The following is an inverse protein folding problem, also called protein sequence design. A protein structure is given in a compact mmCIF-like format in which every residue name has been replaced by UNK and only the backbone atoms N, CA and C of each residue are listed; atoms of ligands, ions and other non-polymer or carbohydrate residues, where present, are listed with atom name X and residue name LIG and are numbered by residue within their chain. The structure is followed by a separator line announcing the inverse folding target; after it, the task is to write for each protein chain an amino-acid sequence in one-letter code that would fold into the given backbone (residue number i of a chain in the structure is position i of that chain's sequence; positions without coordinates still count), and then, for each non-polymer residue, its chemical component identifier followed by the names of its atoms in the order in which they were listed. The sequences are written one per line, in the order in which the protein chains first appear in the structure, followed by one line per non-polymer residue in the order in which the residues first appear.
data_IF_758534572095
#
_entry.id   IF_758534572095
#
_cell.length_a   1.000
_cell.length_b   1.000
_cell.length_c   1.000
_cell.angle_alpha   90.00
_cell.angle_beta   90.00
_cell.angle_gamma   90.00
#
_symmetry.space_group_name_H-M   'P 1'
#
loop_
_entity.id
_entity.type
_entity.pdbx_description
1 polymer ?
#
# COMPACT_ATOMS: atom_id res chain seq x y z
N UNK A 1 5.87 16.64 2.04
CA UNK A 1 6.15 15.35 2.79
C UNK A 1 5.04 15.58 4.46
N UNK A 2 4.31 14.69 4.62
CA UNK A 2 3.09 14.84 5.63
C UNK A 2 3.22 14.65 6.72
N UNK A 3 4.32 14.38 7.42
CA UNK A 3 4.63 13.51 8.91
C UNK A 3 5.16 14.89 9.90
N UNK A 4 4.46 14.70 11.13
CA UNK A 4 4.45 15.36 12.33
C UNK A 4 3.30 16.22 12.70
N UNK A 5 3.13 16.85 11.45
CA UNK A 5 1.96 18.19 12.07
C UNK A 5 0.69 17.79 11.58
N UNK A 6 0.63 16.64 11.01
CA UNK A 6 -0.34 15.75 9.99
C UNK A 6 -0.86 14.67 11.56
N UNK A 7 0.04 14.29 12.29
CA UNK A 7 -0.15 12.82 13.07
C UNK A 7 -1.43 13.14 13.66
N UNK A 8 -2.53 11.65 14.07
CA UNK A 8 -3.23 12.49 14.73
C UNK A 8 -4.66 13.20 13.91
N UNK A 9 -4.45 13.64 12.77
CA UNK A 9 -5.46 14.49 11.60
C UNK A 9 -5.93 13.52 10.40
N UNK A 10 -6.85 14.02 10.30
CA UNK A 10 -7.43 13.08 8.62
C UNK A 10 -6.32 13.21 7.58
N UNK A 11 -5.78 12.60 6.78
CA UNK A 11 -4.53 12.28 5.74
C UNK A 11 -5.31 13.70 4.80
N UNK A 12 -4.73 14.03 4.18
CA UNK A 12 -4.51 14.98 2.81
C UNK A 12 -4.04 14.53 1.89
N UNK A 13 -4.67 14.89 0.68
CA UNK A 13 -4.13 14.14 -0.39
C UNK A 13 -2.72 14.43 -0.57
N UNK A 14 -2.43 13.86 -0.84
CA UNK A 14 -1.25 13.77 -1.83
C UNK A 14 -0.58 14.75 -2.46
N UNK A 15 0.74 15.32 -2.62
CA UNK A 15 0.59 16.64 -3.58
C UNK A 15 1.12 15.85 -5.23
N UNK A 16 0.78 16.40 -6.10
CA UNK A 16 1.13 16.00 -7.56
C UNK A 16 2.56 16.03 -7.95
N UNK A 17 3.19 15.12 -8.24
CA UNK A 17 4.39 14.72 -8.95
C UNK A 17 4.85 15.28 -10.29
N UNK A 18 5.85 15.90 -10.54
CA UNK A 18 6.26 16.23 -11.69
C UNK A 18 6.94 14.83 -12.44
N UNK A 19 6.20 14.77 -14.10
CA UNK A 19 7.17 13.22 -14.49
C UNK A 19 6.79 11.84 -14.13
N UNK A 20 6.98 11.05 -14.42
CA UNK A 20 7.05 10.00 -13.87
C UNK A 20 7.34 9.20 -12.14
N UNK A 21 6.20 8.57 -11.61
CA UNK A 21 6.76 8.34 -10.36
C UNK A 21 7.35 7.06 -10.55
N UNK A 22 8.34 6.54 -9.23
CA UNK A 22 9.04 5.07 -9.72
C UNK A 22 8.15 4.40 -8.46
N UNK A 23 7.55 3.55 -8.95
CA UNK A 23 6.60 2.61 -7.88
C UNK A 23 6.98 0.74 -8.12
N UNK A 24 8.47 0.68 -8.03
CA UNK A 24 8.92 -0.56 -8.50
C UNK A 24 9.12 -1.14 -7.01
N UNK A 25 9.55 -0.16 -6.24
CA UNK A 25 9.42 -0.71 -4.92
C UNK A 25 8.53 -0.81 -3.60
N UNK A 26 8.48 -1.68 -3.03
CA UNK A 26 7.29 -1.59 -1.94
C UNK A 26 7.90 -1.03 -0.88
N UNK A 27 6.84 0.01 -0.85
CA UNK A 27 6.50 1.11 0.38
C UNK A 27 6.84 0.16 1.68
N UNK A 28 7.67 1.30 3.12
CA UNK A 28 7.52 0.74 4.37
C UNK A 28 6.13 0.40 5.07
N UNK A 29 6.29 -0.29 6.01
CA UNK A 29 5.19 -0.86 6.62
C UNK A 29 4.71 0.62 7.60
N UNK A 30 3.89 0.64 7.81
CA UNK A 30 3.70 1.43 9.12
C UNK A 30 4.27 1.53 10.29
N UNK A 31 4.15 1.87 11.17
CA UNK A 31 5.10 1.87 12.31
C UNK A 31 3.89 0.96 13.73
N UNK A 32 4.24 0.27 13.88
CA UNK A 32 3.56 -0.86 14.61
C UNK A 32 4.41 -2.03 15.26
N UNK A 33 4.30 -2.55 16.34
CA UNK A 33 4.59 -3.50 17.53
C UNK A 33 4.76 -4.84 16.50
N UNK A 34 5.66 -5.15 16.02
CA UNK A 34 6.30 -7.22 15.47
C UNK A 34 5.78 -7.76 16.96
N UNK A 35 4.58 -8.54 16.68
CA UNK A 35 4.50 -9.31 17.30
C UNK A 35 5.35 -10.87 17.18
N UNK A 36 6.32 -11.21 16.08
CA UNK A 36 7.41 -11.85 15.77
C UNK A 36 8.58 -11.34 16.61
N UNK A 37 9.13 -10.14 16.15
CA UNK A 37 10.32 -9.62 17.47
C UNK A 37 10.45 -9.36 17.71
N UNK A 38 8.80 -9.83 19.10
CA UNK A 38 8.87 -8.85 20.48
C UNK A 38 10.10 -8.95 21.44
N UNK A 39 10.73 -10.13 21.26
CA UNK A 39 11.83 -10.77 22.05
C UNK A 39 12.98 -10.11 21.40
N UNK A 40 13.24 -9.25 20.83
CA UNK A 40 14.64 -8.75 20.33
C UNK A 40 14.61 -7.32 20.81
N UNK A 41 15.55 -6.77 20.65
CA UNK A 41 16.33 -5.37 21.39
C UNK A 41 15.11 -4.38 20.57
N UNK A 42 14.59 -4.23 19.03
CA UNK A 42 13.94 -3.60 18.16
C UNK A 42 12.50 -4.31 17.87
N UNK A 43 11.83 -4.40 18.66
CA UNK A 43 10.28 -4.52 18.68
C UNK A 43 9.29 -3.72 17.46
N UNK A 44 9.51 -2.36 17.84
CA UNK A 44 9.40 -1.54 16.47
C UNK A 44 9.59 -1.24 15.28
N UNK A 45 8.37 -1.71 14.30
CA UNK A 45 9.31 -1.32 12.66
C UNK A 45 8.40 -0.36 12.33
N UNK A 46 9.06 0.00 10.86
CA UNK A 46 7.98 0.96 9.86
C UNK A 46 8.01 2.56 9.82
N UNK A 47 7.45 3.23 9.26
CA UNK A 47 7.99 4.58 9.03
C UNK A 47 6.52 5.42 9.37
N UNK A 48 6.75 6.35 9.44
CA UNK A 48 5.24 7.50 9.74
C UNK A 48 5.19 7.78 8.10
N UNK A 49 5.91 7.79 7.35
CA UNK A 49 5.62 7.91 5.58
C UNK A 49 5.42 6.16 5.01
N UNK A 50 4.06 5.70 5.63
CA UNK A 50 3.66 4.50 5.08
C UNK A 50 2.33 4.81 4.48
N UNK A 51 1.57 5.71 3.70
CA UNK A 51 0.27 5.93 3.41
C UNK A 51 0.71 5.37 1.61
N UNK A 52 0.95 4.35 1.71
CA UNK A 52 0.72 4.12 0.04
C UNK A 52 -0.05 2.67 -0.32
N UNK A 53 -0.48 2.47 -1.35
CA UNK A 53 -0.56 1.03 -1.63
C UNK A 53 -0.20 0.52 -2.90
N UNK A 54 -0.50 -0.70 -3.32
CA UNK A 54 -0.01 -1.60 -4.19
C UNK A 54 -0.84 -2.03 -5.32
N UNK A 55 -0.51 -1.56 -6.36
CA UNK A 55 -1.36 -2.52 -7.35
C UNK A 55 -1.24 -3.18 -8.71
N UNK A 56 -2.10 -4.38 -8.31
CA UNK A 56 -1.84 -5.32 -9.38
C UNK A 56 -2.72 -4.98 -10.80
N UNK A 57 -2.44 -6.09 -12.01
CA UNK A 57 -3.30 -5.79 -13.17
C UNK A 57 -2.61 -7.32 -13.86
N UNK A 58 -3.98 -8.23 -14.09
CA UNK A 58 -3.62 -9.44 -14.83
C UNK A 58 -3.27 -8.54 -16.27
N UNK A 59 -3.54 -7.11 -16.56
CA UNK A 59 -3.25 -7.23 -18.20
C UNK A 59 -3.56 -4.94 -18.01
N UNK A 60 -1.92 -4.99 -18.39
CA UNK A 60 -1.76 -3.58 -18.84
C UNK A 60 -2.94 -3.25 -20.13
N UNK A 61 -4.24 -1.90 -19.56
CA UNK A 61 -5.01 -1.23 -20.58
C UNK A 61 -4.03 -0.74 -22.00
N UNK A 62 -3.95 -1.80 -22.97
CA UNK A 62 -3.90 -0.92 -24.32
C UNK A 62 -4.64 -0.11 -24.48
N UNK A 63 -4.26 0.98 -25.27
CA UNK A 63 -4.98 2.01 -25.66
C UNK A 63 -6.78 1.37 -26.55
N UNK A 64 -6.93 0.57 -26.57
CA UNK A 64 -7.99 -0.15 -27.21
C UNK A 64 -9.05 -0.30 -26.41
N UNK A 65 -10.07 0.02 -26.63
CA UNK A 65 -11.59 -0.21 -25.23
C UNK A 65 -11.83 -1.30 -25.06
N UNK A 66 -11.40 -1.64 -24.02
CA UNK A 66 -11.38 -2.55 -22.78
C UNK A 66 -12.60 -2.19 -22.28
N UNK A 67 -13.72 -3.15 -21.69
CA UNK A 67 -14.29 -2.80 -20.83
C UNK A 67 -12.97 -2.63 -19.18
N UNK A 68 -14.07 -1.59 -18.40
CA UNK A 68 -13.44 -1.47 -17.11
C UNK A 68 -13.21 -2.95 -16.37
N UNK A 69 -11.91 -3.49 -15.48
CA UNK A 69 -12.21 -4.89 -14.72
C UNK A 69 -12.65 -4.22 -13.22
N UNK A 70 -12.98 -5.26 -12.88
CA UNK A 70 -13.54 -5.16 -11.28
C UNK A 70 -12.57 -5.32 -10.58
N UNK A 71 -12.52 -4.20 -9.54
CA UNK A 71 -11.75 -4.13 -8.46
C UNK A 71 -11.95 -4.66 -6.75
N UNK A 72 -11.04 -5.40 -6.28
CA UNK A 72 -10.71 -6.02 -4.94
C UNK A 72 -9.90 -5.31 -4.17
N UNK A 73 -10.46 -4.50 -2.91
CA UNK A 73 -9.60 -3.70 -2.09
C UNK A 73 -9.25 -4.53 -0.95
N UNK A 74 -8.20 -5.06 -0.63
CA UNK A 74 -7.88 -5.40 0.77
C UNK A 74 -7.63 -4.77 1.82
N UNK A 75 -7.87 -5.14 2.26
CA UNK A 75 -7.64 -4.68 4.07
C UNK A 75 -6.77 -5.68 4.93
N UNK A 76 -5.49 -4.99 5.23
CA UNK A 76 -4.97 -6.39 6.61
C UNK A 76 -5.05 -5.53 7.19
N UNK A 77 -5.39 -6.73 8.58
CA UNK A 77 -5.57 -6.57 9.69
C UNK A 77 -5.05 -7.50 10.40
N UNK A 78 -4.13 -7.11 11.18
CA UNK A 78 -3.01 -7.88 11.76
C UNK A 78 -2.51 -8.68 11.70
N UNK A 79 -1.88 -9.55 11.25
CA UNK A 79 -1.05 -10.94 11.34
C UNK A 79 0.37 -11.42 10.66
N UNK A 80 1.19 -10.32 11.11
CA UNK A 80 2.71 -10.46 10.01
C UNK A 80 2.60 -9.48 8.51
N UNK A 81 2.96 -8.66 8.46
CA UNK A 81 3.20 -7.52 7.47
C UNK A 81 4.34 -8.35 5.96
N UNK A 82 2.91 -8.96 5.42
CA UNK A 82 2.89 -8.59 4.05
C UNK A 82 2.00 -8.32 3.05
N UNK A 83 1.95 -6.93 2.70
CA UNK A 83 0.85 -6.10 2.20
C UNK A 83 0.76 -6.58 0.47
N UNK A 84 -0.28 -7.56 0.62
CA UNK A 84 -0.80 -8.40 -0.19
C UNK A 84 -2.06 -8.10 -0.46
N UNK A 85 -1.93 -6.57 -1.20
CA UNK A 85 -3.25 -6.18 -2.28
C UNK A 85 -3.04 -6.62 -3.12
N UNK A 86 -3.59 -7.96 -3.21
CA UNK A 86 -4.11 -8.70 -4.44
C UNK A 86 -4.75 -7.76 -5.55
N UNK A 87 -4.67 -7.77 -6.43
CA UNK A 87 -6.36 -7.33 -7.07
C UNK A 87 -6.41 -8.56 -8.25
N UNK A 88 -7.37 -9.59 -8.08
CA UNK A 88 -7.82 -10.89 -8.35
C UNK A 88 -8.76 -10.46 -9.76
N UNK A 89 -8.63 -10.72 -10.72
CA UNK A 89 -9.99 -10.52 -11.62
C UNK A 89 -10.86 -11.71 -10.95
N UNK A 90 -12.38 -11.33 -10.59
CA UNK A 90 -12.79 -12.51 -10.36
C UNK A 90 -13.68 -13.04 -11.51
N UNK A 91 -13.11 -12.89 -12.78
CA UNK A 91 -13.81 -13.63 -13.94
C UNK A 91 -12.91 -15.47 -13.39
N UNK A 92 -12.90 -16.00 -12.59
CA UNK A 92 -12.76 -17.01 -12.17
C UNK A 92 -13.45 -17.36 -10.91
N UNK A 93 -14.78 -17.72 -11.07
CA UNK A 93 -15.98 -18.34 -10.82
C UNK A 93 -17.56 -18.77 -11.86
#
# INVERSE_FOLDING_TARGET
RLVGKYRFKEPVPATSWIGVYNATSLPEDCIQYSHVTYATDTPVHGSEDCLYLNVYTPKLSSATSEAPLDVLVLYMVELSCTSLVRVIDLNIF
#
